data_IF_183978157016
#
_entry.id   IF_183978157016
#
_cell.length_a   1.000
_cell.length_b   1.000
_cell.length_c   1.000
_cell.angle_alpha   90.00
_cell.angle_beta   90.00
_cell.angle_gamma   90.00
#
_symmetry.space_group_name_H-M   'P 1'
#
loop_
_entity.id
_entity.type
_entity.pdbx_description
1 polymer ?
#
# COMPACT_ATOMS: atom_id res chain seq x y z
N UNK A 1 15.73 -0.40 7.72
CA UNK A 1 13.74 0.45 6.96
C UNK A 1 12.76 -0.62 6.31
N UNK A 2 13.20 -1.73 5.60
CA UNK A 2 12.20 -2.23 5.19
C UNK A 2 11.49 -3.46 6.08
N UNK A 3 12.03 -3.61 7.04
CA UNK A 3 11.45 -4.45 8.16
C UNK A 3 10.50 -3.38 8.85
N UNK A 4 11.21 -2.00 9.31
CA UNK A 4 9.98 -1.08 9.43
C UNK A 4 8.42 -0.82 8.56
N UNK A 5 8.58 -0.85 7.50
CA UNK A 5 7.54 -0.82 7.04
C UNK A 5 6.87 -2.37 6.58
N UNK A 6 7.43 -3.26 6.69
CA UNK A 6 6.59 -4.97 6.58
C UNK A 6 6.17 -4.85 7.99
N UNK A 7 6.56 -4.63 9.16
CA UNK A 7 6.03 -4.16 10.56
C UNK A 7 4.61 -3.55 10.49
N UNK A 8 4.82 -2.00 9.76
CA UNK A 8 3.57 -1.25 9.62
C UNK A 8 2.89 -1.42 8.95
N UNK A 9 2.86 -2.34 8.04
CA UNK A 9 1.67 -2.22 6.76
C UNK A 9 1.21 -4.05 7.04
N UNK A 10 1.85 -5.17 7.82
CA UNK A 10 1.75 -6.20 8.49
C UNK A 10 1.66 -7.37 7.31
N UNK A 11 2.71 -6.94 6.63
CA UNK A 11 3.41 -8.02 5.85
C UNK A 11 4.56 -8.27 5.87
N UNK A 12 5.51 -9.34 5.22
CA UNK A 12 6.68 -10.70 5.26
C UNK A 12 7.35 -9.45 4.62
N UNK A 13 9.00 -9.26 4.95
CA UNK A 13 10.09 -8.72 4.90
C UNK A 13 10.28 -9.33 3.05
N UNK A 14 9.98 -10.32 2.73
CA UNK A 14 10.44 -11.20 1.88
C UNK A 14 9.33 -10.58 0.75
N UNK A 15 7.94 -10.07 1.36
CA UNK A 15 6.71 -9.60 -0.35
C UNK A 15 7.22 -8.16 -0.57
N UNK A 16 8.36 -7.25 1.01
CA UNK A 16 8.92 -6.07 -0.06
C UNK A 16 10.38 -6.58 -0.22
N UNK A 17 10.68 -7.29 -0.53
CA UNK A 17 12.32 -7.58 -1.23
C UNK A 17 12.34 -8.39 -2.53
N UNK A 18 11.21 -8.91 -2.33
CA UNK A 18 10.44 -9.71 -3.74
C UNK A 18 11.48 -11.27 -3.96
N UNK A 19 11.72 -11.86 -3.27
CA UNK A 19 12.31 -13.18 -3.12
C UNK A 19 11.68 -14.21 -3.35
N UNK A 20 10.38 -13.97 -4.48
CA UNK A 20 9.54 -14.68 -4.10
C UNK A 20 9.00 -14.88 -5.80
N UNK A 21 7.98 -15.53 -6.11
CA UNK A 21 7.34 -15.52 -7.50
C UNK A 21 6.34 -14.72 -7.96
N UNK A 22 5.48 -14.15 -6.86
CA UNK A 22 4.47 -13.10 -7.22
C UNK A 22 5.01 -11.53 -6.10
N UNK A 23 6.20 -11.12 -6.15
CA UNK A 23 6.32 -9.87 -5.50
C UNK A 23 5.48 -8.76 -6.33
N UNK A 24 4.31 -8.51 -6.03
CA UNK A 24 3.24 -7.93 -7.24
C UNK A 24 3.58 -6.39 -6.82
N UNK A 25 4.37 -5.64 -6.39
CA UNK A 25 4.77 -4.47 -6.46
C UNK A 25 5.72 -4.20 -7.25
N UNK A 26 5.88 -3.29 -8.45
CA UNK A 26 6.97 -2.84 -8.65
C UNK A 26 7.96 -1.74 -7.71
N UNK A 27 8.96 -1.67 -8.22
CA UNK A 27 9.83 -0.26 -6.99
C UNK A 27 9.40 0.76 -6.66
N UNK A 28 8.72 0.90 -7.59
CA UNK A 28 8.14 2.48 -8.02
C UNK A 28 7.02 2.47 -6.91
N UNK A 29 6.01 1.79 -7.19
CA UNK A 29 4.88 1.69 -5.97
C UNK A 29 5.28 1.79 -4.51
N UNK A 30 6.46 0.45 -4.38
CA UNK A 30 7.13 0.64 -2.68
C UNK A 30 7.61 2.10 -2.77
N UNK A 31 8.20 2.75 -3.34
CA UNK A 31 8.57 3.89 -3.15
C UNK A 31 7.96 5.02 -2.51
N UNK A 32 6.87 4.65 -3.55
CA UNK A 32 5.92 6.03 -3.32
C UNK A 32 4.82 5.63 -1.78
N UNK A 33 4.78 4.40 -1.39
CA UNK A 33 4.63 3.93 -0.14
C UNK A 33 5.04 4.80 0.93
N UNK A 34 6.73 3.96 0.43
CA UNK A 34 7.65 4.88 1.75
C UNK A 34 7.53 6.43 1.43
N UNK A 35 7.27 7.29 0.88
CA UNK A 35 7.51 8.61 1.24
C UNK A 35 6.51 8.82 1.26
N UNK A 36 5.04 7.95 1.05
CA UNK A 36 3.96 8.52 2.17
C UNK A 36 3.91 8.14 3.21
N UNK A 37 4.69 7.55 4.05
CA UNK A 37 5.18 7.27 5.51
C UNK A 37 5.81 8.22 5.87
N UNK A 38 6.53 8.93 5.25
CA UNK A 38 7.39 10.20 5.61
C UNK A 38 6.87 11.24 5.81
N UNK A 39 5.54 11.51 5.27
CA UNK A 39 4.92 12.94 5.93
C UNK A 39 4.68 12.75 7.04
N UNK A 40 4.14 14.57 7.44
CA UNK A 40 3.42 14.63 8.46
C UNK A 40 2.03 13.91 8.76
N UNK A 41 1.85 13.64 9.68
CA UNK A 41 0.83 12.83 10.33
C UNK A 41 -1.25 13.04 9.39
N UNK A 42 -1.06 14.17 9.25
CA UNK A 42 -2.03 15.06 8.41
C UNK A 42 -2.29 14.64 6.80
N UNK A 43 -1.12 15.26 6.29
CA UNK A 43 -1.15 14.74 4.76
C UNK A 43 -1.30 13.39 4.36
N UNK A 44 -0.58 12.58 5.12
CA UNK A 44 -0.63 11.07 5.44
C UNK A 44 -2.07 10.36 5.34
N UNK A 45 -2.45 10.66 6.22
CA UNK A 45 -4.15 10.46 6.73
C UNK A 45 -4.88 10.53 5.66
N UNK A 46 -4.78 12.07 5.31
CA UNK A 46 -5.38 12.35 3.69
C UNK A 46 -5.43 11.39 2.45
N UNK A 47 -3.87 11.11 2.21
CA UNK A 47 -3.43 10.15 0.99
C UNK A 47 -3.88 8.74 1.23
N UNK A 48 -3.75 8.13 2.56
CA UNK A 48 -4.21 7.06 2.68
C UNK A 48 -6.05 6.53 2.59
N UNK A 49 -6.93 8.01 3.40
CA UNK A 49 -8.03 7.86 3.27
C UNK A 49 -8.70 8.28 1.90
N UNK A 50 -7.96 8.63 0.68
CA UNK A 50 -7.88 8.95 -0.75
C UNK A 50 -7.32 7.18 -1.37
N UNK A 51 -6.45 6.84 -1.00
CA UNK A 51 -6.39 5.07 -1.69
C UNK A 51 -7.32 4.63 -1.34
N UNK A 52 -7.77 4.57 0.03
CA UNK A 52 -8.99 3.51 0.81
C UNK A 52 -10.56 4.13 -0.24
N UNK A 53 -10.78 5.22 -0.59
CA UNK A 53 -11.64 5.75 -1.08
C UNK A 53 -11.89 5.06 -1.97
N UNK A 54 -10.65 5.11 -3.16
CA UNK A 54 -10.78 4.48 -4.79
C UNK A 54 -11.00 2.50 -4.43
N UNK A 55 -10.38 2.18 -3.35
CA UNK A 55 -10.46 1.05 -3.53
C UNK A 55 -11.96 0.25 -3.39
N UNK A 56 -12.67 1.54 -2.55
CA UNK A 56 -13.95 0.75 -1.80
C UNK A 56 -14.85 0.98 -3.13
N UNK A 57 -14.30 1.89 -3.79
CA UNK A 57 -15.58 2.10 -5.26
C UNK A 57 -15.18 1.10 -5.87
N UNK A 58 -14.17 0.95 -6.22
CA UNK A 58 -13.86 -0.08 -7.09
C UNK A 58 -14.76 -1.33 -6.60
N UNK A 59 -14.48 -1.95 -5.07
CA UNK A 59 -15.05 -3.20 -4.73
C UNK A 59 -16.63 -3.02 -5.01
N UNK A 60 -17.33 -1.71 -4.55
CA UNK A 60 -18.32 -1.60 -4.56
C UNK A 60 -19.07 -1.49 -5.78
N UNK A 61 -18.12 -1.11 -7.29
CA UNK A 61 -18.76 -1.19 -8.72
C UNK A 61 -18.66 -2.70 -9.11
N UNK A 62 -17.83 -3.64 -8.63
CA UNK A 62 -17.75 -5.00 -8.88
C UNK A 62 -19.08 -6.02 -8.19
N UNK A 63 -19.02 -5.34 -6.82
CA UNK A 63 -20.38 -5.69 -6.38
C UNK A 63 -21.93 -5.57 -7.17
N UNK A 64 -21.77 -4.50 -7.36
CA UNK A 64 -23.15 -3.93 -8.39
C UNK A 64 -22.99 -4.05 -9.50
N UNK A 65 -22.04 -5.42 -9.91
CA UNK A 65 -21.93 -5.35 -12.09
C UNK A 65 -22.24 -7.05 -11.71
N UNK A 66 -23.04 -7.38 -10.71
CA UNK A 66 -23.05 -8.93 -10.49
C UNK A 66 -24.58 -9.16 -9.96
#
# INVERSE_FOLDING_TARGET
MAKKIADACEVTLDYLVGEGQNAPFDKKTLQRIQEIMELEESKRTVLLDLIDTYIRDFKTRQAYAS
#
